data_IF_143461297947
#
_entry.id   IF_143461297947
#
_cell.length_a   1.000
_cell.length_b   1.000
_cell.length_c   1.000
_cell.angle_alpha   90.00
_cell.angle_beta   90.00
_cell.angle_gamma   90.00
#
_symmetry.space_group_name_H-M   'P 1'
#
loop_
_entity.id
_entity.type
_entity.pdbx_description
1 polymer ?
#
# COMPACT_ATOMS: atom_id res chain seq x y z
N UNK A 1 2.86 4.65 13.61
CA UNK A 1 1.53 4.31 13.77
C UNK A 1 1.95 2.81 12.52
N UNK A 2 0.60 1.97 13.19
CA UNK A 2 0.75 1.12 11.69
C UNK A 2 -0.03 1.14 10.26
N UNK A 3 0.49 0.62 9.74
CA UNK A 3 0.12 0.61 8.45
C UNK A 3 -1.60 0.23 7.92
N UNK A 4 -1.72 -0.17 8.52
CA UNK A 4 -3.39 -0.57 8.62
C UNK A 4 -4.47 0.91 9.47
N UNK A 5 -3.72 1.12 10.32
CA UNK A 5 -4.38 2.03 11.29
C UNK A 5 -4.06 3.29 10.07
N UNK A 6 -3.02 3.39 9.16
CA UNK A 6 -2.75 4.55 8.34
C UNK A 6 -4.11 4.76 7.24
N UNK A 7 -3.99 3.48 6.68
CA UNK A 7 -4.70 3.55 5.77
C UNK A 7 -6.39 3.19 5.97
N UNK A 8 -6.19 3.15 7.20
CA UNK A 8 -7.95 3.29 7.56
C UNK A 8 -8.25 4.91 7.87
N UNK A 9 -7.56 5.83 7.76
CA UNK A 9 -7.51 7.12 7.38
C UNK A 9 -7.72 7.87 6.52
N UNK A 10 -7.95 6.87 5.18
CA UNK A 10 -8.07 7.16 4.09
C UNK A 10 -9.66 7.74 3.87
N UNK A 11 -10.48 6.84 4.76
CA UNK A 11 -11.73 6.51 4.45
C UNK A 11 -12.35 5.24 3.51
N UNK A 12 -11.25 4.40 2.97
CA UNK A 12 -11.64 3.31 2.24
C UNK A 12 -11.70 2.02 3.39
N UNK A 13 -12.35 1.40 2.80
CA UNK A 13 -11.68 -0.31 3.75
C UNK A 13 -10.68 -0.26 3.18
N UNK A 14 -9.75 -0.55 3.94
CA UNK A 14 -8.10 -1.29 4.38
C UNK A 14 -8.01 -2.48 4.98
N UNK A 15 -7.97 -3.95 3.93
CA UNK A 15 -8.08 -4.83 4.47
C UNK A 15 -6.49 -5.65 3.81
N UNK A 16 -6.43 -6.88 4.61
CA UNK A 16 -5.51 -7.84 4.04
C UNK A 16 -6.43 -8.88 3.09
N UNK A 17 -5.91 -9.26 2.03
CA UNK A 17 -6.38 -10.34 0.71
C UNK A 17 -6.82 -10.90 1.42
N UNK A 18 -7.98 -11.46 1.30
CA UNK A 18 -8.72 -11.50 -0.08
C UNK A 18 -9.84 -10.59 0.25
N UNK A 19 -10.45 -9.42 -0.40
CA UNK A 19 -11.48 -8.66 0.17
C UNK A 19 -12.84 -8.83 -0.11
N UNK A 20 -13.80 -9.57 0.66
CA UNK A 20 -14.82 -10.20 0.95
C UNK A 20 -15.84 -8.72 1.00
N UNK A 21 -15.55 -8.00 0.88
CA UNK A 21 -16.98 -7.49 0.85
C UNK A 21 -17.30 -6.59 -0.72
N UNK A 22 -18.29 -5.89 -0.61
CA UNK A 22 -19.19 -4.78 -2.29
C UNK A 22 -18.52 -3.68 -2.28
N UNK A 23 -17.82 -3.02 -1.44
CA UNK A 23 -17.04 -1.40 -2.04
C UNK A 23 -17.13 -1.24 -3.00
N UNK A 24 -17.44 0.07 -3.93
CA UNK A 24 -16.87 0.44 -5.22
C UNK A 24 -15.20 0.74 -4.88
N UNK A 25 -15.18 1.00 -3.92
CA UNK A 25 -13.42 1.61 -3.71
C UNK A 25 -12.95 1.03 -2.94
N UNK A 26 -11.89 0.28 -2.61
CA UNK A 26 -11.23 -0.26 -1.68
C UNK A 26 -9.40 -0.24 -1.65
N UNK A 27 -8.94 -0.58 -0.48
CA UNK A 27 -7.84 -0.90 -0.18
C UNK A 27 -7.09 -1.86 0.19
N UNK A 28 -6.23 -3.20 -0.23
CA UNK A 28 -5.48 -4.19 -0.09
C UNK A 28 -4.36 -3.94 0.33
N UNK A 29 -3.96 -4.59 1.57
CA UNK A 29 -2.21 -4.25 1.97
C UNK A 29 -1.72 -5.52 2.58
N UNK A 30 -0.78 -6.20 1.71
CA UNK A 30 0.57 -7.14 3.01
C UNK A 30 1.49 -6.27 2.52
N UNK A 31 2.28 -7.35 3.54
CA UNK A 31 4.03 -7.64 3.06
C UNK A 31 4.59 -8.36 2.38
N UNK A 32 5.23 -7.08 1.59
CA UNK A 32 5.77 -8.50 0.40
C UNK A 32 7.30 -8.86 0.66
N UNK A 33 7.88 -8.05 1.32
CA UNK A 33 9.15 -8.43 2.25
C UNK A 33 9.99 -7.98 3.21
N UNK A 34 10.22 -8.75 4.28
CA UNK A 34 10.61 -8.06 5.71
C UNK A 34 12.47 -8.87 5.92
N UNK A 35 13.21 -7.88 5.45
CA UNK A 35 14.50 -8.03 5.29
C UNK A 35 15.62 -7.86 6.46
N UNK A 36 15.77 -8.64 7.61
CA UNK A 36 16.67 -8.41 8.55
C UNK A 36 18.09 -8.38 8.43
N UNK A 37 18.91 -8.38 6.79
CA UNK A 37 20.33 -8.72 6.96
C UNK A 37 21.14 -7.59 6.28
N UNK A 38 21.49 -6.69 7.40
CA UNK A 38 23.11 -6.23 7.55
C UNK A 38 23.31 -6.75 8.51
N UNK A 39 23.63 -7.58 8.44
CA UNK A 39 25.02 -8.09 9.52
C UNK A 39 26.08 -8.67 9.01
N UNK A 40 26.69 -8.01 8.35
CA UNK A 40 28.28 -7.71 7.64
C UNK A 40 28.98 -6.41 7.80
N UNK A 41 29.76 -6.76 9.01
CA UNK A 41 30.76 -5.15 9.50
C UNK A 41 30.04 -3.98 9.97
N UNK A 42 29.49 -4.22 11.65
CA UNK A 42 29.75 -3.79 12.64
C UNK A 42 28.43 -2.45 12.70
N UNK A 43 27.65 -2.03 11.79
CA UNK A 43 26.44 -1.01 11.79
C UNK A 43 25.30 -1.53 11.08
N UNK A 44 23.99 -1.89 12.10
CA UNK A 44 23.08 -2.23 12.02
C UNK A 44 22.31 -1.52 11.08
N UNK A 45 22.28 -1.42 9.26
CA UNK A 45 21.90 -0.70 8.55
C UNK A 45 20.31 -1.20 8.29
N UNK A 46 19.64 -0.15 9.39
CA UNK A 46 18.01 -0.42 9.30
C UNK A 46 17.00 -1.41 8.29
N UNK A 47 15.97 -1.66 9.59
CA UNK A 47 15.23 -3.27 9.09
C UNK A 47 14.44 -2.39 7.97
N UNK A 48 14.22 -2.50 6.70
CA UNK A 48 13.07 -2.40 5.31
C UNK A 48 11.93 -2.83 5.62
N UNK A 49 11.12 -2.96 5.77
CA UNK A 49 9.74 -3.59 5.37
C UNK A 49 9.79 -2.91 4.43
N UNK A 50 8.73 -3.75 2.97
CA UNK A 50 8.02 -3.87 1.75
C UNK A 50 6.54 -3.93 2.03
N UNK A 51 5.69 -3.31 1.66
CA UNK A 51 4.68 -3.67 1.69
C UNK A 51 3.83 -3.25 0.05
N UNK A 52 3.54 -4.36 0.00
CA UNK A 52 1.99 -3.99 -1.34
C UNK A 52 1.11 -3.20 -0.93
N UNK A 53 0.56 -1.96 -1.46
CA UNK A 53 -0.83 -1.35 -0.76
C UNK A 53 -1.50 -1.20 -2.44
N UNK A 54 -2.89 -1.66 -2.58
CA UNK A 54 -3.24 -1.97 -3.86
C UNK A 54 -4.35 -1.20 -3.91
N UNK A 55 -4.38 -0.55 -4.39
CA UNK A 55 -6.14 -0.16 -4.31
C UNK A 55 -7.02 0.02 -5.69
N UNK A 56 -7.74 -0.43 -5.75
CA UNK A 56 -9.30 -1.12 -6.32
C UNK A 56 -10.48 -0.23 -6.44
N UNK A 57 -10.77 0.20 -7.13
CA UNK A 57 -11.68 1.17 -7.32
C UNK A 57 -12.61 1.10 -9.03
N UNK A 58 -13.73 1.20 -9.28
CA UNK A 58 -14.73 1.60 -10.50
C UNK A 58 -14.53 3.15 -10.89
N UNK A 59 -13.98 3.70 -9.57
CA UNK A 59 -13.92 5.27 -10.51
C UNK A 59 -12.97 5.64 -10.80
N UNK A 60 -12.44 7.62 -11.16
CA UNK A 60 -11.17 8.09 -11.33
C UNK A 60 -10.22 7.80 -9.94
N UNK A 61 -9.06 7.39 -10.00
CA UNK A 61 -8.32 6.93 -9.02
C UNK A 61 -6.94 7.93 -8.63
N UNK A 62 -6.97 8.74 -9.63
CA UNK A 62 -5.75 10.04 -9.85
C UNK A 62 -5.76 10.48 -8.55
N UNK A 63 -6.98 11.33 -8.20
CA UNK A 63 -6.84 11.87 -6.74
C UNK A 63 -6.82 11.01 -5.41
N UNK A 64 -7.14 10.16 -5.38
CA UNK A 64 -7.22 9.02 -4.79
C UNK A 64 -5.85 8.54 -4.42
N UNK A 65 -4.82 8.31 -5.46
CA UNK A 65 -3.63 7.67 -5.14
C UNK A 65 -2.81 9.24 -4.49
N UNK A 66 -2.94 9.85 -5.31
CA UNK A 66 -2.30 11.39 -4.46
C UNK A 66 -2.88 11.63 -3.03
N UNK A 67 -4.15 11.11 -2.51
CA UNK A 67 -3.98 11.62 -1.26
C UNK A 67 -3.61 10.26 -0.38
N UNK A 68 -3.90 9.42 -0.79
CA UNK A 68 -2.90 8.10 0.22
C UNK A 68 -1.90 8.11 0.11
N UNK A 69 -1.12 8.60 -0.97
CA UNK A 69 0.17 8.51 -0.64
C UNK A 69 0.97 10.02 0.03
N UNK A 70 -0.12 10.99 0.45
CA UNK A 70 0.32 11.91 1.34
C UNK A 70 -0.01 11.47 2.38
N UNK A 71 -0.82 10.59 2.66
CA UNK A 71 -0.91 10.37 4.39
C UNK A 71 -0.04 8.83 4.13
N UNK A 72 0.32 7.99 3.10
CA UNK A 72 1.39 7.36 4.01
C UNK A 72 2.74 8.43 4.15
N UNK A 73 3.10 9.23 3.51
CA UNK A 73 4.54 9.94 3.85
C UNK A 73 4.31 10.39 5.04
N UNK A 74 3.23 10.91 5.39
CA UNK A 74 2.70 11.96 6.95
C UNK A 74 3.09 11.07 7.92
N UNK A 75 2.98 9.55 7.70
CA UNK A 75 2.80 8.17 8.69
C UNK A 75 4.60 7.72 8.70
N UNK A 76 4.90 8.72 7.62
CA UNK A 76 6.43 7.65 7.61
C UNK A 76 6.96 6.52 6.52
N UNK A 77 5.94 6.88 5.64
CA UNK A 77 6.11 5.28 4.28
C UNK A 77 6.80 5.97 3.47
N UNK A 78 7.64 5.35 2.73
CA UNK A 78 7.74 6.02 1.21
C UNK A 78 7.34 5.27 0.08
N UNK A 79 7.18 5.89 -0.87
CA UNK A 79 6.39 5.08 -2.05
C UNK A 79 7.60 5.22 -2.74
N UNK A 80 7.93 3.51 -2.92
CA UNK A 80 8.82 3.09 -3.90
C UNK A 80 8.12 3.13 -5.29
N UNK A 81 7.23 2.73 -5.75
CA UNK A 81 6.62 2.49 -7.14
C UNK A 81 5.22 2.71 -6.89
N UNK A 82 4.89 3.24 -8.12
CA UNK A 82 3.25 2.65 -8.74
C UNK A 82 3.03 2.05 -10.12
N UNK A 83 2.58 0.95 -9.33
CA UNK A 83 2.44 0.41 -10.92
C UNK A 83 1.30 0.54 -12.16
N UNK A 84 1.28 0.03 -13.14
CA UNK A 84 0.28 0.61 -14.18
C UNK A 84 -1.19 0.35 -13.60
N UNK A 85 -2.02 1.18 -14.09
CA UNK A 85 -3.45 0.55 -14.24
C UNK A 85 -3.88 -1.05 -14.69
N UNK A 86 -4.33 -1.57 -14.25
CA UNK A 86 -4.91 -2.90 -14.38
C UNK A 86 -6.34 -2.92 -14.38
N UNK A 87 -7.21 -3.28 -15.58
CA UNK A 87 -8.39 -3.67 -15.52
C UNK A 87 -8.77 -5.15 -15.22
N UNK A 88 -9.26 -5.19 -13.86
CA UNK A 88 -9.59 -6.70 -13.76
C UNK A 88 -11.61 -7.13 -14.14
N UNK A 89 -11.52 -7.47 -15.48
CA UNK A 89 -12.78 -7.75 -15.70
C UNK A 89 -13.84 -8.69 -15.09
N UNK A 90 -13.36 -9.60 -14.16
CA UNK A 90 -14.11 -10.28 -12.78
C UNK A 90 -14.92 -9.39 -12.49
N UNK A 91 -14.12 -7.87 -11.63
CA UNK A 91 -14.43 -7.24 -10.78
C UNK A 91 -15.50 -5.81 -11.16
N UNK A 92 -14.77 -5.70 -12.29
CA UNK A 92 -14.93 -4.50 -13.10
C UNK A 92 -14.51 -3.48 -12.27
N UNK A 93 -12.80 -3.81 -11.70
CA UNK A 93 -12.63 -2.40 -10.81
C UNK A 93 -11.17 -2.32 -11.75
N UNK A 94 -11.06 -0.98 -11.53
CA UNK A 94 -9.27 -0.66 -11.88
C UNK A 94 -8.33 -1.01 -10.89
N UNK A 95 -7.54 -2.07 -10.69
CA UNK A 95 -6.47 -1.98 -9.87
C UNK A 95 -5.07 -1.46 -9.99
N UNK A 96 -4.67 -0.33 -8.83
CA UNK A 96 -3.38 -0.09 -8.86
C UNK A 96 -2.55 -0.11 -8.24
N UNK A 97 -1.42 -1.07 -8.12
CA UNK A 97 -0.52 -1.32 -7.46
C UNK A 97 0.65 -0.47 -7.06
N UNK A 98 0.78 -0.60 -5.70
CA UNK A 98 1.80 0.40 -5.12
C UNK A 98 2.75 -0.28 -4.20
N UNK A 99 4.19 -0.48 -4.30
CA UNK A 99 4.77 -0.82 -3.24
C UNK A 99 5.58 0.61 -2.20
N UNK A 100 5.53 0.01 -1.21
CA UNK A 100 5.74 1.02 -0.24
C UNK A 100 6.53 0.90 0.94
N UNK A 101 7.46 1.38 1.58
CA UNK A 101 8.68 1.32 2.24
C UNK A 101 8.29 1.79 3.95
N UNK A 102 8.54 1.22 4.97
CA UNK A 102 8.55 1.59 5.63
C UNK A 102 9.90 2.40 6.48
N UNK A 103 9.92 3.48 6.88
CA UNK A 103 10.78 4.46 7.01
C UNK A 103 11.34 4.03 8.61
N UNK A 104 11.94 3.20 8.96
CA UNK A 104 13.08 2.98 10.29
C UNK A 104 13.20 3.90 11.25
#
# INVERSE_FOLDING_TARGET
MSLESTLATTGYPSVHPPYGGSADTYITFHLVADDENLYADGEAQAEERLYSVDLFTRVSWESKILSIKAILKTAGYRIQSIGPEIYEVETKLYHIPMLVLEDA
#
